data_IF_952287694298
#
_entry.id   IF_952287694298
#
_cell.length_a   1.000
_cell.length_b   1.000
_cell.length_c   1.000
_cell.angle_alpha   90.00
_cell.angle_beta   90.00
_cell.angle_gamma   90.00
#
_symmetry.space_group_name_H-M   'P 1'
#
loop_
_entity.id
_entity.type
_entity.pdbx_description
1 polymer ?
#
# COMPACT_ATOMS: atom_id res chain seq x y z
N UNK A 1 70.65 -29.26 36.12
CA UNK A 1 69.88 -27.77 35.86
C UNK A 1 68.56 -27.82 35.48
N UNK A 2 68.01 -26.73 36.17
CA UNK A 2 66.38 -26.63 36.48
C UNK A 2 66.20 -25.47 35.81
N UNK A 3 65.11 -25.37 34.82
CA UNK A 3 64.75 -24.35 34.86
C UNK A 3 63.23 -23.82 35.27
N UNK A 4 63.23 -22.60 36.00
CA UNK A 4 62.39 -22.01 36.52
C UNK A 4 61.19 -20.94 35.48
N UNK A 5 60.43 -22.06 35.29
CA UNK A 5 59.27 -20.85 34.43
C UNK A 5 58.62 -19.69 34.84
N UNK A 6 58.98 -18.62 34.99
CA UNK A 6 58.96 -17.46 35.24
C UNK A 6 57.16 -16.63 34.81
N UNK A 7 56.38 -17.48 35.36
CA UNK A 7 54.88 -17.50 34.77
C UNK A 7 54.41 -15.08 34.92
N UNK A 8 54.46 -14.99 34.00
CA UNK A 8 54.25 -13.79 33.51
C UNK A 8 52.63 -13.55 33.72
N UNK A 9 52.03 -12.25 34.77
CA UNK A 9 50.72 -12.00 34.89
C UNK A 9 50.62 -11.47 33.42
N UNK A 10 49.11 -11.56 32.69
CA UNK A 10 48.44 -10.78 31.48
C UNK A 10 48.77 -9.21 32.41
N UNK A 11 49.00 -8.24 31.60
CA UNK A 11 48.72 -6.47 31.59
C UNK A 11 47.32 -6.47 31.99
N UNK A 12 47.25 -5.72 33.19
CA UNK A 12 45.99 -5.11 33.54
C UNK A 12 44.84 -4.55 32.38
N UNK A 13 45.93 -4.15 31.66
CA UNK A 13 45.08 -3.50 30.51
C UNK A 13 44.24 -4.75 29.28
N UNK A 14 44.31 -5.44 29.77
CA UNK A 14 43.60 -6.73 29.32
C UNK A 14 42.44 -7.24 29.41
N UNK A 15 42.19 -7.05 30.87
CA UNK A 15 41.23 -6.72 31.81
C UNK A 15 40.22 -6.02 31.65
N UNK A 16 39.93 -4.65 31.08
CA UNK A 16 39.57 -3.67 31.00
C UNK A 16 38.83 -3.64 29.55
N UNK A 17 39.30 -4.08 28.94
CA UNK A 17 39.35 -4.68 27.41
C UNK A 17 38.34 -5.42 27.28
N UNK A 18 38.62 -6.46 28.05
CA UNK A 18 37.23 -7.51 28.02
C UNK A 18 35.44 -7.10 28.03
N UNK A 19 35.42 -6.23 29.34
CA UNK A 19 34.39 -6.29 29.86
C UNK A 19 33.71 -4.98 29.41
N UNK A 20 34.52 -3.82 28.41
CA UNK A 20 33.95 -2.59 27.57
C UNK A 20 33.61 -3.33 26.14
N UNK A 21 34.39 -4.51 26.10
CA UNK A 21 33.68 -5.26 24.62
C UNK A 21 32.50 -5.99 24.72
N UNK A 22 32.56 -6.63 25.84
CA UNK A 22 31.39 -7.46 26.04
C UNK A 22 29.44 -6.06 26.35
N UNK A 23 30.10 -5.56 26.91
CA UNK A 23 28.57 -4.12 27.05
C UNK A 23 28.33 -3.57 25.94
N UNK A 24 29.49 -3.16 25.05
CA UNK A 24 28.94 -2.70 23.64
C UNK A 24 28.96 -4.18 22.77
N UNK A 25 28.89 -5.69 22.41
CA UNK A 25 28.40 -6.40 22.62
C UNK A 25 26.47 -6.53 22.69
N UNK A 26 26.32 -6.26 23.48
CA UNK A 26 25.14 -6.28 25.18
C UNK A 26 24.55 -5.68 23.96
N UNK A 27 25.25 -4.21 24.20
CA UNK A 27 23.93 -2.49 23.64
C UNK A 27 23.89 -2.63 22.18
N UNK A 28 24.80 -3.61 21.60
CA UNK A 28 24.27 -3.97 19.88
C UNK A 28 23.26 -4.88 20.04
N UNK A 29 23.59 -5.68 20.73
CA UNK A 29 22.45 -6.75 20.87
C UNK A 29 21.14 -6.76 21.20
N UNK A 30 20.83 -5.36 22.03
CA UNK A 30 19.59 -5.30 22.74
C UNK A 30 19.00 -3.97 21.45
N UNK A 31 19.82 -3.42 20.88
CA UNK A 31 19.37 -2.34 19.27
C UNK A 31 19.02 -3.14 18.50
N UNK A 32 19.47 -3.94 18.30
CA UNK A 32 19.52 -5.41 16.99
C UNK A 32 18.03 -6.22 17.30
N UNK A 33 17.87 -6.27 18.77
CA UNK A 33 16.64 -6.97 19.45
C UNK A 33 15.50 -5.87 19.20
N UNK A 34 15.19 -4.49 19.34
CA UNK A 34 14.69 -3.65 19.64
C UNK A 34 13.86 -3.55 17.93
N UNK A 35 15.20 -3.70 16.60
CA UNK A 35 15.22 -3.51 15.74
C UNK A 35 14.29 -4.42 14.76
N UNK A 36 13.54 -5.41 15.73
CA UNK A 36 12.28 -6.24 15.10
C UNK A 36 11.04 -5.17 14.86
N UNK A 37 11.65 -4.78 13.66
CA UNK A 37 10.32 -4.04 12.84
C UNK A 37 8.46 -4.95 13.43
N UNK A 38 7.96 -4.07 13.99
CA UNK A 38 6.77 -4.43 14.93
C UNK A 38 6.32 -4.50 13.39
N UNK A 39 5.64 -5.98 13.33
CA UNK A 39 4.80 -6.54 12.12
C UNK A 39 3.81 -5.81 12.03
N UNK A 40 3.38 -5.35 11.50
CA UNK A 40 2.07 -4.58 11.34
C UNK A 40 0.99 -5.57 10.49
N UNK A 41 0.08 -5.78 11.11
CA UNK A 41 -0.73 -6.88 10.36
C UNK A 41 -1.46 -6.22 9.42
N UNK A 42 -1.35 -6.66 8.21
CA UNK A 42 -1.81 -6.43 7.08
C UNK A 42 -3.79 -6.41 6.99
N UNK A 43 -4.17 -7.02 7.90
CA UNK A 43 -5.63 -6.84 8.55
C UNK A 43 -6.37 -5.49 8.49
N UNK A 44 -5.72 -4.39 9.18
CA UNK A 44 -5.87 -3.61 9.80
C UNK A 44 -6.20 -2.81 8.42
N UNK A 45 -5.73 -2.75 7.35
CA UNK A 45 -5.56 -2.13 6.29
C UNK A 45 -6.77 -2.92 5.29
N UNK A 46 -7.81 -4.02 5.48
CA UNK A 46 -8.69 -3.71 4.77
C UNK A 46 -9.71 -3.09 4.84
N UNK A 47 -10.61 -2.94 4.07
CA UNK A 47 -11.81 -2.13 3.26
C UNK A 47 -12.29 -1.20 4.86
N UNK A 48 -13.45 -0.34 4.52
CA UNK A 48 -14.63 -0.06 5.57
C UNK A 48 -15.14 -0.95 6.41
N UNK A 49 -15.20 -0.56 7.88
CA UNK A 49 -16.19 -1.70 8.22
C UNK A 49 -17.18 -2.19 7.41
N UNK A 50 -17.66 -3.40 8.08
CA UNK A 50 -19.10 -3.93 7.45
C UNK A 50 -20.37 -2.93 7.66
N UNK A 51 -20.59 -3.13 5.96
CA UNK A 51 -22.23 -1.69 6.17
C UNK A 51 -21.42 -0.41 6.16
N UNK A 52 -20.20 0.09 6.42
CA UNK A 52 -20.09 1.61 6.12
C UNK A 52 -19.70 1.57 4.50
N UNK A 53 -19.92 2.53 4.10
CA UNK A 53 -19.25 3.22 2.79
C UNK A 53 -18.80 4.76 3.10
N UNK A 54 -17.64 5.06 2.30
CA UNK A 54 -16.38 5.92 2.44
C UNK A 54 -16.96 6.29 0.81
N UNK A 55 -16.87 7.80 0.84
CA UNK A 55 -16.49 8.27 -0.25
C UNK A 55 -15.37 9.20 -0.52
N UNK A 56 -15.23 8.57 -1.87
CA UNK A 56 -13.63 9.08 -2.51
C UNK A 56 -13.80 10.09 -3.59
N UNK A 57 -13.65 10.86 -3.66
CA UNK A 57 -13.81 12.28 -4.47
C UNK A 57 -12.52 11.96 -5.75
N UNK A 58 -12.57 12.59 -6.93
CA UNK A 58 -12.06 12.14 -8.27
C UNK A 58 -11.57 13.66 -8.24
N UNK A 59 -11.93 14.47 -7.97
CA UNK A 59 -11.06 16.00 -8.19
C UNK A 59 -12.09 16.10 -9.85
N UNK A 60 -12.51 15.53 -10.52
CA UNK A 60 -13.01 15.69 -11.68
C UNK A 60 -14.75 16.24 -11.60
N UNK A 61 -15.02 15.99 -10.50
CA UNK A 61 -16.45 15.72 -10.30
C UNK A 61 -17.11 13.86 -10.55
N UNK A 62 -16.07 13.45 -10.36
CA UNK A 62 -16.16 11.63 -10.17
C UNK A 62 -16.25 11.19 -8.93
N UNK A 63 -17.36 10.65 -8.30
CA UNK A 63 -17.51 10.45 -6.85
C UNK A 63 -17.72 8.59 -7.15
N UNK A 64 -16.57 8.10 -6.20
CA UNK A 64 -16.46 6.55 -6.21
C UNK A 64 -17.24 6.42 -4.87
N UNK A 65 -17.89 5.46 -4.19
CA UNK A 65 -18.86 5.12 -2.96
C UNK A 65 -18.47 3.59 -3.06
N UNK A 66 -17.40 3.50 -1.53
CA UNK A 66 -16.76 2.06 -1.85
C UNK A 66 -17.50 1.64 -0.49
N UNK A 67 -18.08 0.20 -0.41
CA UNK A 67 -18.62 -0.62 0.40
C UNK A 67 -18.01 -1.68 1.07
N UNK A 68 -17.99 -2.30 2.06
CA UNK A 68 -17.77 -3.56 2.70
C UNK A 68 -19.08 -3.83 2.49
N UNK A 69 -19.24 -5.12 1.57
CA UNK A 69 -20.67 -5.82 1.76
C UNK A 69 -21.19 -7.03 2.43
N UNK A 70 -20.12 -7.40 2.57
CA UNK A 70 -19.44 -8.98 3.62
C UNK A 70 -18.21 -9.05 4.05
N UNK A 71 -18.37 -9.43 4.88
CA UNK A 71 -16.78 -10.30 5.53
C UNK A 71 -17.53 -11.93 5.95
N UNK A 72 -15.91 -12.56 5.39
CA UNK A 72 -16.36 -13.94 5.49
C UNK A 72 -15.58 -14.85 7.07
N UNK A 73 -16.04 -15.71 7.44
CA UNK A 73 -15.23 -16.21 8.52
C UNK A 73 -13.51 -16.37 8.88
N UNK A 74 -13.38 -16.53 7.19
CA UNK A 74 -11.84 -16.46 6.75
C UNK A 74 -11.27 -15.30 6.95
N UNK A 75 -11.79 -14.12 7.37
CA UNK A 75 -11.49 -12.75 6.93
C UNK A 75 -11.20 -12.11 5.54
N UNK A 76 -11.82 -12.58 4.42
CA UNK A 76 -11.92 -12.30 3.08
C UNK A 76 -13.39 -11.08 3.41
N UNK A 77 -12.84 -10.01 2.46
CA UNK A 77 -13.73 -8.52 2.76
C UNK A 77 -14.42 -8.86 1.32
N UNK A 78 -15.56 -8.53 1.25
CA UNK A 78 -16.17 -8.14 -0.61
C UNK A 78 -16.52 -7.09 -0.40
N UNK A 79 -16.21 -6.42 -1.40
CA UNK A 79 -16.12 -4.67 -1.58
C UNK A 79 -16.80 -4.66 -2.70
N UNK A 80 -17.76 -3.91 -3.15
CA UNK A 80 -18.85 -2.99 -3.95
C UNK A 80 -17.98 -1.79 -3.93
N UNK A 81 -17.72 -1.22 -5.18
CA UNK A 81 -17.19 0.17 -5.56
C UNK A 81 -18.18 0.59 -6.29
N UNK A 82 -18.88 1.80 -6.18
CA UNK A 82 -19.97 2.51 -7.50
C UNK A 82 -19.37 4.19 -7.77
N UNK A 83 -18.78 3.74 -8.93
CA UNK A 83 -18.17 4.93 -9.52
C UNK A 83 -19.42 5.84 -10.35
N UNK A 84 -19.81 7.22 -10.15
CA UNK A 84 -20.76 8.06 -10.97
C UNK A 84 -19.34 9.04 -11.45
N UNK A 85 -20.04 9.16 -12.98
CA UNK A 85 -19.20 9.97 -13.78
C UNK A 85 -19.72 11.34 -13.59
N UNK A 86 -19.16 12.08 -13.83
CA UNK A 86 -19.41 14.06 -13.89
C UNK A 86 -20.60 13.82 -15.16
N UNK A 87 -21.49 14.30 -14.88
CA UNK A 87 -22.49 14.95 -15.91
C UNK A 87 -21.50 15.41 -17.22
N UNK A 88 -21.18 15.27 -17.96
CA UNK A 88 -20.85 16.06 -19.04
C UNK A 88 -21.22 16.09 -20.00
N UNK A 89 -21.85 17.27 -21.09
CA UNK A 89 -22.83 17.16 -22.58
C UNK A 89 -21.50 16.77 -23.22
N UNK A 90 -21.65 15.34 -23.96
CA UNK A 90 -21.11 15.14 -25.09
C UNK A 90 -21.18 15.64 -26.33
N UNK A 91 -20.37 16.25 -27.37
CA UNK A 91 -19.93 16.86 -28.83
C UNK A 91 -19.82 15.06 -28.90
N UNK A 92 -20.83 14.33 -30.17
CA UNK A 92 -20.25 13.51 -30.66
C UNK A 92 -19.31 13.44 -31.30
N UNK A 93 -19.00 12.34 -31.60
CA UNK A 93 -17.57 12.26 -32.63
C UNK A 93 -16.21 10.99 -32.50
N UNK A 94 -16.41 10.71 -31.09
CA UNK A 94 -15.33 10.11 -31.12
C UNK A 94 -14.90 8.50 -30.97
N UNK A 95 -16.34 7.61 -31.49
CA UNK A 95 -16.67 6.34 -31.77
C UNK A 95 -17.31 5.73 -32.59
N UNK A 96 -16.18 5.66 -33.91
CA UNK A 96 -17.10 5.26 -35.14
C UNK A 96 -17.07 3.22 -34.87
N UNK A 97 -18.23 2.93 -34.64
CA UNK A 97 -18.72 1.57 -35.13
C UNK A 97 -19.04 0.67 -34.06
N UNK A 98 -19.57 1.39 -33.05
CA UNK A 98 -20.69 0.47 -31.65
C UNK A 98 -22.01 1.46 -31.18
N UNK A 99 -22.75 1.57 -31.85
CA UNK A 99 -23.97 1.95 -31.07
C UNK A 99 -24.18 1.65 -29.22
N UNK A 100 -23.24 2.04 -28.16
CA UNK A 100 -23.32 2.15 -27.22
C UNK A 100 -23.40 3.77 -26.60
N UNK A 101 -24.01 4.52 -26.56
CA UNK A 101 -23.77 5.75 -26.13
C UNK A 101 -23.69 5.32 -24.44
N UNK A 102 -22.70 5.40 -24.19
CA UNK A 102 -22.21 5.52 -22.67
C UNK A 102 -22.58 7.10 -22.06
N UNK A 103 -23.72 7.18 -21.55
CA UNK A 103 -24.57 8.50 -20.82
C UNK A 103 -24.08 8.68 -19.43
N UNK A 104 -22.91 9.58 -19.83
CA UNK A 104 -22.16 9.86 -18.36
C UNK A 104 -23.02 10.32 -17.31
N UNK A 105 -22.46 10.04 -16.60
CA UNK A 105 -23.79 10.82 -15.18
C UNK A 105 -24.74 9.85 -14.90
N UNK A 106 -25.39 9.25 -15.95
CA UNK A 106 -26.56 8.33 -15.75
C UNK A 106 -26.81 7.42 -14.89
N UNK A 107 -25.68 6.36 -14.73
CA UNK A 107 -25.69 5.05 -14.31
C UNK A 107 -24.55 5.10 -13.38
N UNK A 108 -24.51 4.10 -12.48
CA UNK A 108 -23.26 4.11 -11.91
C UNK A 108 -22.31 2.74 -12.38
N UNK A 109 -20.63 2.76 -12.86
CA UNK A 109 -19.56 1.93 -13.03
C UNK A 109 -19.63 1.34 -11.79
N UNK A 110 -20.21 -0.23 -11.54
CA UNK A 110 -19.98 -0.97 -10.53
C UNK A 110 -18.59 -2.04 -10.47
N UNK A 111 -17.63 -2.02 -9.73
CA UNK A 111 -16.72 -3.11 -9.28
C UNK A 111 -16.81 -3.60 -8.42
N UNK A 112 -16.97 -4.88 -8.47
CA UNK A 112 -16.76 -5.91 -7.10
C UNK A 112 -15.65 -6.52 -6.85
N UNK A 113 -14.72 -6.66 -5.82
CA UNK A 113 -14.04 -7.62 -5.40
C UNK A 113 -13.55 -8.59 -4.31
N UNK A 114 -12.38 -8.58 -3.81
CA UNK A 114 -12.44 -9.24 -2.59
C UNK A 114 -11.04 -8.64 -1.63
N UNK A 115 -10.85 -8.55 -0.92
CA UNK A 115 -9.63 -8.01 -0.14
C UNK A 115 -9.49 -9.17 0.72
N UNK A 116 -7.79 -9.62 0.83
CA UNK A 116 -7.57 -10.31 2.33
C UNK A 116 -6.09 -10.21 2.42
N UNK A 117 -5.68 -10.38 3.74
CA UNK A 117 -4.65 -10.54 4.78
C UNK A 117 -4.30 -11.95 4.37
N UNK A 118 -3.15 -11.75 3.94
CA UNK A 118 -2.45 -13.02 3.18
C UNK A 118 -0.82 -12.83 3.75
N UNK A 119 -0.44 -13.72 5.07
CA UNK A 119 1.15 -13.82 4.99
C UNK A 119 1.73 -12.38 4.90
N UNK A 120 1.19 -11.04 5.81
CA UNK A 120 1.57 -9.99 5.77
C UNK A 120 1.69 -9.46 4.51
N UNK A 121 0.81 -9.10 3.72
CA UNK A 121 0.39 -8.73 2.37
C UNK A 121 -1.29 -8.74 1.83
N UNK A 122 -1.47 -7.36 1.68
CA UNK A 122 -3.11 -7.35 1.13
C UNK A 122 -3.02 -8.20 -0.04
N UNK A 123 -4.06 -8.77 -0.64
CA UNK A 123 -4.33 -9.17 -1.73
C UNK A 123 -5.81 -8.56 -2.37
N UNK A 124 -6.20 -8.26 -3.34
CA UNK A 124 -6.90 -7.98 -3.72
C UNK A 124 -7.35 -8.82 -4.91
N UNK A 125 -8.68 -9.53 -5.34
CA UNK A 125 -8.96 -10.59 -6.21
C UNK A 125 -10.19 -10.02 -6.80
N UNK A 126 -9.92 -9.79 -8.32
CA UNK A 126 -10.84 -8.77 -9.23
C UNK A 126 -11.01 -10.28 -10.13
N UNK A 127 -12.37 -10.51 -10.47
CA UNK A 127 -12.50 -11.42 -12.22
C UNK A 127 -11.53 -13.08 -11.75
N UNK A 128 -11.61 -13.88 -10.82
CA UNK A 128 -10.84 -14.48 -9.93
C UNK A 128 -9.14 -14.51 -10.63
N UNK A 129 -8.94 -13.40 -10.32
CA UNK A 129 -7.36 -13.11 -10.01
C UNK A 129 -7.14 -12.68 -9.22
N UNK A 130 -5.92 -13.04 -8.71
CA UNK A 130 -5.22 -12.45 -7.55
C UNK A 130 -3.55 -11.50 -7.49
N UNK A 131 -4.28 -10.86 -6.80
CA UNK A 131 -3.00 -9.55 -7.13
C UNK A 131 -2.20 -8.58 -5.48
N UNK A 132 -1.21 -8.94 -5.65
CA UNK A 132 -0.54 -8.16 -3.71
C UNK A 132 -0.78 -7.00 -4.27
N UNK A 133 -1.43 -5.88 -3.43
CA UNK A 133 -1.61 -4.32 -3.82
C UNK A 133 -0.62 -3.85 -2.85
N UNK A 134 -0.16 -4.53 -1.61
CA UNK A 134 0.83 -4.06 -0.05
C UNK A 134 1.20 -5.06 -0.06
N UNK A 135 2.57 -5.09 0.21
CA UNK A 135 3.48 -6.46 1.01
C UNK A 135 3.78 -5.24 2.26
N UNK A 136 3.60 -5.51 3.38
CA UNK A 136 4.77 -5.25 4.54
C UNK A 136 5.39 -6.03 5.04
N UNK A 137 5.54 -6.92 4.26
CA UNK A 137 6.98 -7.99 4.75
C UNK A 137 8.30 -7.86 4.21
N UNK A 138 8.12 -7.43 2.41
CA UNK A 138 8.97 -7.30 2.00
C UNK A 138 9.25 -5.58 1.46
N UNK A 139 8.47 -5.11 1.41
CA UNK A 139 8.20 -3.45 1.71
C UNK A 139 8.73 -2.81 -0.05
N UNK A 140 9.06 -4.16 -0.83
CA UNK A 140 9.09 -3.59 -2.00
C UNK A 140 8.57 -4.66 -2.62
N UNK A 141 7.87 -4.58 -3.79
CA UNK A 141 7.35 -6.11 -4.20
C UNK A 141 6.81 -5.61 -6.19
N UNK A 142 6.35 -6.18 -6.83
CA UNK A 142 5.96 -6.11 -8.55
C UNK A 142 4.71 -7.00 -8.61
N UNK A 143 3.94 -5.95 -9.01
CA UNK A 143 2.75 -6.64 -9.49
C UNK A 143 2.62 -6.14 -11.00
N UNK A 144 1.44 -6.63 -11.96
CA UNK A 144 1.26 -7.04 -13.46
C UNK A 144 0.03 -5.51 -13.62
N UNK A 145 0.61 -4.87 -13.95
CA UNK A 145 -0.51 -3.94 -15.69
C UNK A 145 -0.67 -4.82 -16.69
N UNK A 146 -1.80 -4.35 -16.94
CA UNK A 146 -1.70 -4.49 -18.66
C UNK A 146 -2.04 -2.93 -19.23
N UNK A 147 -1.18 -2.45 -20.45
CA UNK A 147 -1.99 -1.67 -20.93
C UNK A 147 -3.45 -1.36 -21.69
N UNK A 148 -3.53 -0.01 -22.56
CA UNK A 148 -4.53 0.02 -23.45
C UNK A 148 -4.89 -0.98 -24.67
N UNK A 149 -3.35 -1.29 -24.96
CA UNK A 149 -3.55 -3.11 -26.09
C UNK A 149 -3.56 -4.15 -25.46
N UNK A 150 -3.39 -4.29 -24.45
CA UNK A 150 -3.70 -5.80 -23.47
C UNK A 150 -2.12 -6.30 -23.03
N UNK A 151 -1.45 -5.20 -23.51
CA UNK A 151 0.46 -5.95 -23.66
C UNK A 151 0.69 -5.47 -21.86
N UNK A 152 1.44 -6.60 -21.74
CA UNK A 152 1.98 -7.23 -20.00
C UNK A 152 2.92 -5.56 -19.61
N UNK A 153 2.94 -4.94 -18.53
CA UNK A 153 4.51 -4.27 -18.14
C UNK A 153 4.35 -4.62 -16.50
N UNK A 154 5.39 -4.25 -16.09
CA UNK A 154 5.60 -4.10 -14.51
C UNK A 154 5.44 -2.91 -13.70
N UNK A 155 4.85 -3.13 -12.81
CA UNK A 155 4.62 -2.16 -11.93
C UNK A 155 5.49 -2.53 -10.63
N UNK A 156 6.74 -1.54 -10.50
CA UNK A 156 7.36 -1.41 -8.96
C UNK A 156 6.90 -0.80 -8.40
N UNK A 157 6.98 -1.54 -6.89
CA UNK A 157 6.08 -1.26 -5.58
C UNK A 157 7.32 -0.51 -4.78
N UNK A 158 6.84 0.35 -3.54
CA UNK A 158 7.65 0.65 -2.35
C UNK A 158 7.20 1.19 -1.76
N UNK A 159 6.70 0.85 -0.43
CA UNK A 159 6.59 1.49 1.01
C UNK A 159 7.67 2.52 1.16
N UNK A 160 7.02 3.59 0.98
CA UNK A 160 8.01 4.69 1.43
C UNK A 160 7.82 5.42 2.87
N UNK A 161 6.68 5.41 3.39
CA UNK A 161 6.46 5.85 4.83
C UNK A 161 5.43 5.63 5.16
N UNK A 162 5.32 5.93 7.05
CA UNK A 162 3.91 5.58 7.66
C UNK A 162 3.76 6.23 8.71
N UNK A 163 2.54 6.51 9.11
CA UNK A 163 2.29 7.56 10.49
C UNK A 163 1.10 6.88 11.07
N UNK A 164 0.79 7.88 12.15
CA UNK A 164 -0.55 7.77 12.38
C UNK A 164 -1.54 9.24 12.28
N UNK A 165 -2.64 9.40 11.50
CA UNK A 165 -3.34 10.52 11.49
C UNK A 165 -4.55 10.26 11.94
N UNK A 166 -5.56 11.49 12.51
CA UNK A 166 -6.54 11.47 12.71
C UNK A 166 -7.53 11.35 11.75
N UNK A 167 -8.35 10.42 11.09
CA UNK A 167 -8.93 10.51 9.64
C UNK A 167 -10.23 9.88 10.08
N UNK A 168 -11.82 10.77 9.85
CA UNK A 168 -12.75 10.82 9.72
C UNK A 168 -12.85 10.55 11.49
N UNK A 169 -12.41 11.51 12.45
CA UNK A 169 -12.51 10.90 13.96
C UNK A 169 -11.70 10.28 14.45
N UNK A 170 -11.07 9.07 13.77
CA UNK A 170 -10.85 7.73 14.19
C UNK A 170 -9.16 7.66 14.06
N UNK A 171 -8.00 8.03 14.94
CA UNK A 171 -7.15 7.35 14.87
C UNK A 171 -6.71 6.29 14.10
N UNK A 172 -6.24 6.49 13.01
CA UNK A 172 -5.91 5.42 12.14
C UNK A 172 -4.32 5.47 11.56
N UNK A 173 -3.69 4.11 11.20
CA UNK A 173 -2.55 4.21 10.68
C UNK A 173 -2.52 4.27 9.37
N UNK A 174 -1.37 4.65 9.10
CA UNK A 174 -1.23 5.12 7.44
C UNK A 174 -0.23 4.51 6.68
N UNK A 175 -0.26 4.28 5.74
CA UNK A 175 0.93 3.64 4.93
C UNK A 175 0.71 4.43 3.44
N UNK A 176 2.04 4.67 2.94
CA UNK A 176 2.76 5.16 1.80
C UNK A 176 3.48 4.70 1.07
N UNK A 177 2.52 4.44 -0.32
CA UNK A 177 3.40 3.36 -1.44
C UNK A 177 3.55 4.21 -2.30
N UNK A 178 4.80 4.08 -3.16
CA UNK A 178 5.04 4.36 -4.51
C UNK A 178 5.30 3.82 -5.09
N UNK A 179 4.60 4.03 -6.43
CA UNK A 179 4.65 2.83 -7.72
C UNK A 179 5.32 3.58 -8.70
N UNK A 180 6.15 3.17 -10.04
CA UNK A 180 7.17 3.29 -11.11
C UNK A 180 6.27 2.28 -12.40
N UNK A 181 5.86 2.35 -13.29
CA UNK A 181 6.04 1.51 -14.41
C UNK A 181 6.42 2.47 -15.76
N UNK A 182 7.08 1.84 -16.79
CA UNK A 182 7.03 2.01 -18.46
C UNK A 182 6.22 1.68 -18.65
N UNK A 183 5.06 2.55 -19.36
CA UNK A 183 3.65 2.62 -19.90
C UNK A 183 4.12 2.79 -21.61
N UNK A 184 4.57 2.34 -22.34
CA UNK A 184 4.07 3.02 -23.66
C UNK A 184 5.53 3.23 -24.07
N UNK A 185 6.85 3.31 -23.13
CA UNK A 185 7.60 4.25 -23.19
C UNK A 185 7.90 5.45 -22.63
N UNK A 186 6.58 5.90 -21.67
CA UNK A 186 7.09 6.92 -20.58
C UNK A 186 6.67 6.38 -19.28
N UNK A 187 7.65 6.52 -18.20
CA UNK A 187 7.92 6.74 -17.30
C UNK A 187 6.92 7.46 -16.06
N UNK A 188 6.06 6.04 -15.99
CA UNK A 188 4.84 7.08 -14.84
C UNK A 188 5.57 6.68 -13.41
N UNK A 189 5.18 7.42 -12.60
CA UNK A 189 5.03 7.39 -10.92
C UNK A 189 3.74 7.85 -10.59
N UNK A 190 3.62 6.72 -9.87
CA UNK A 190 2.23 7.26 -8.66
C UNK A 190 2.34 7.00 -7.32
N UNK A 191 1.25 7.24 -6.49
CA UNK A 191 1.49 7.45 -4.80
C UNK A 191 0.34 6.86 -4.78
N UNK A 192 0.43 6.21 -3.08
CA UNK A 192 -1.18 5.55 -2.65
C UNK A 192 -0.89 5.48 -1.11
N UNK A 193 -1.90 5.94 -0.97
CA UNK A 193 -2.36 5.97 0.74
C UNK A 193 -3.24 5.32 1.23
N UNK A 194 -2.51 4.08 2.42
CA UNK A 194 -3.87 3.21 2.61
C UNK A 194 -3.65 3.42 4.17
N UNK A 195 -5.45 3.54 4.68
CA UNK A 195 -4.96 3.67 5.96
C UNK A 195 -5.97 2.78 6.57
N UNK A 196 -6.34 2.37 8.19
CA UNK A 196 -6.17 1.30 8.45
C UNK A 196 -7.89 1.03 8.67
N UNK A 197 -8.58 0.43 8.28
CA UNK A 197 -10.16 -0.07 8.25
C UNK A 197 -10.55 1.06 7.17
N UNK A 198 -9.89 1.02 6.21
CA UNK A 198 -9.99 1.86 4.72
C UNK A 198 -10.12 1.72 3.47
N UNK A 199 -8.91 0.94 3.71
CA UNK A 199 -8.20 0.58 2.56
C UNK A 199 -7.03 2.01 1.90
N UNK A 200 -7.01 2.12 0.30
CA UNK A 200 -6.39 2.61 -0.59
C UNK A 200 -7.73 4.06 -0.46
N UNK A 201 -7.20 4.82 0.23
CA UNK A 201 -7.80 6.42 0.72
C UNK A 201 -7.21 7.40 -0.59
N UNK A 202 -6.17 7.78 -1.32
CA UNK A 202 -5.96 8.37 -1.91
C UNK A 202 -5.33 7.69 -3.24
N UNK A 203 -5.29 7.66 -4.37
CA UNK A 203 -4.24 6.99 -5.87
C UNK A 203 -4.09 8.40 -6.37
N UNK A 204 -2.72 9.43 -6.52
CA UNK A 204 -2.30 10.29 -7.36
C UNK A 204 -1.37 9.43 -8.46
N UNK A 205 -1.16 9.98 -9.76
CA UNK A 205 -0.52 9.78 -10.99
C UNK A 205 0.43 10.91 -10.84
N UNK A 206 1.86 10.80 -10.46
CA UNK A 206 3.01 11.54 -10.12
C UNK A 206 3.40 12.26 -11.73
N UNK A 207 3.03 13.22 -12.40
CA UNK A 207 3.12 13.99 -13.35
C UNK A 207 3.86 14.83 -12.85
N UNK A 208 5.33 15.15 -13.42
CA UNK A 208 6.29 16.88 -13.04
C UNK A 208 5.48 17.65 -13.84
N UNK A 209 4.47 17.95 -14.75
CA UNK A 209 4.13 19.05 -15.34
C UNK A 209 2.61 19.10 -14.99
N UNK A 210 1.53 18.33 -14.97
CA UNK A 210 0.62 17.57 -14.53
C UNK A 210 0.09 16.66 -13.16
N UNK A 211 0.16 17.00 -12.35
CA UNK A 211 -0.26 15.81 -11.32
C UNK A 211 -1.74 15.23 -11.36
N UNK A 212 -2.37 14.43 -11.42
CA UNK A 212 -3.46 13.67 -11.46
C UNK A 212 -3.87 12.93 -10.67
N UNK A 213 -4.79 13.86 -9.82
CA UNK A 213 -5.16 13.27 -8.63
C UNK A 213 -6.44 12.35 -9.03
N UNK A 214 -6.27 10.46 -8.81
CA UNK A 214 -7.41 9.99 -9.11
C UNK A 214 -8.67 9.96 -8.70
N UNK A 215 -8.41 10.04 -7.15
CA UNK A 215 -9.30 10.02 -6.22
C UNK A 215 -8.53 10.41 -4.64
N UNK A 216 -9.28 11.31 -3.70
CA UNK A 216 -9.19 11.36 -2.38
C UNK A 216 -10.21 11.01 -1.80
N UNK A 217 -9.94 10.42 -0.68
CA UNK A 217 -11.22 9.93 0.65
C UNK A 217 -11.56 11.36 0.98
N UNK A 218 -12.71 11.84 1.13
CA UNK A 218 -13.90 12.95 0.96
C UNK A 218 -13.77 13.10 2.21
N UNK A 219 -13.44 14.25 3.01
CA UNK A 219 -13.57 14.67 4.44
C UNK A 219 -15.10 14.88 4.97
N UNK A 220 -15.75 14.06 5.88
CA UNK A 220 -17.04 14.62 6.49
C UNK A 220 -17.71 16.25 6.25
#
# INVERSE_FOLDING_TARGET
MSLKDSFIPPPRLLRFLSTSFFFVCIFTLFICQNAQAKTVDPSIFLGPPLGETIILDGCDGTVTKRTTTAVSDTGVYSIEERTRLPVKEIKEGLFKGRNARIMRGEEDIVDNYTLQAVEGKIVITRCNEAETVVDLLNRKWTHRGDDLSGNYFEIQCSLVGEKEKLIHGKKRKVIYVETFCNAGGYAVKSVYTVASGLGIIHYEVVDPDDPLVLFTLKEN
#
